data_IF_428794305209
#
_entry.id   IF_428794305209
#
_cell.length_a   1.000
_cell.length_b   1.000
_cell.length_c   1.000
_cell.angle_alpha   90.00
_cell.angle_beta   90.00
_cell.angle_gamma   90.00
#
_symmetry.space_group_name_H-M   'P 1'
#
loop_
_entity.id
_entity.type
_entity.pdbx_description
1 polymer ?
#
# COMPACT_ATOMS: atom_id res chain seq x y z
N UNK A 1 3.73 -8.64 -11.64
CA UNK A 1 5.34 -8.41 -12.39
C UNK A 1 5.21 -9.96 -12.66
N UNK A 2 5.78 -11.13 -11.77
CA UNK A 2 5.65 -12.71 -12.08
C UNK A 2 5.04 -13.27 -12.89
N UNK A 3 3.57 -13.00 -12.67
CA UNK A 3 2.64 -13.59 -13.46
C UNK A 3 2.91 -13.84 -15.17
N UNK A 4 3.79 -12.22 -15.42
CA UNK A 4 4.03 -12.05 -16.64
C UNK A 4 5.49 -12.12 -17.18
N UNK A 5 6.28 -12.15 -16.33
CA UNK A 5 7.45 -12.33 -16.44
C UNK A 5 8.02 -14.13 -17.92
N UNK A 6 7.01 -15.06 -17.40
CA UNK A 6 7.41 -16.43 -17.89
C UNK A 6 7.20 -15.90 -19.46
N UNK A 7 6.09 -15.12 -19.73
CA UNK A 7 5.35 -15.43 -21.47
C UNK A 7 5.65 -14.17 -21.76
N UNK A 8 6.78 -13.38 -21.29
CA UNK A 8 8.31 -12.46 -22.18
C UNK A 8 9.56 -12.68 -22.38
N UNK A 9 10.04 -13.84 -22.27
CA UNK A 9 11.07 -14.31 -22.00
C UNK A 9 12.49 -14.19 -20.48
N UNK A 10 11.30 -13.57 -19.78
CA UNK A 10 12.07 -13.33 -18.51
C UNK A 10 12.17 -14.77 -17.49
N UNK A 11 13.61 -15.00 -17.32
CA UNK A 11 13.64 -16.22 -16.56
C UNK A 11 14.07 -15.89 -14.69
N UNK A 12 12.28 -15.43 -14.43
CA UNK A 12 13.22 -14.98 -12.78
C UNK A 12 13.68 -15.85 -11.46
N UNK A 13 15.01 -15.68 -11.00
CA UNK A 13 14.70 -16.58 -9.68
C UNK A 13 14.59 -15.25 -8.36
N UNK A 14 13.74 -15.81 -7.81
CA UNK A 14 13.14 -15.19 -6.67
C UNK A 14 13.84 -15.23 -5.03
N UNK A 15 14.35 -14.60 -4.71
CA UNK A 15 14.45 -14.78 -2.98
C UNK A 15 13.58 -14.10 -2.23
N UNK A 16 13.48 -15.01 -1.25
CA UNK A 16 12.21 -14.59 -0.10
C UNK A 16 12.59 -14.85 1.59
N UNK A 17 12.39 -14.36 2.15
CA UNK A 17 12.85 -14.47 3.61
C UNK A 17 12.41 -15.25 4.39
N UNK A 18 11.00 -16.07 4.25
CA UNK A 18 10.88 -17.32 4.87
C UNK A 18 9.84 -18.01 3.87
N UNK A 19 10.27 -19.54 3.93
CA UNK A 19 8.89 -19.97 3.53
C UNK A 19 7.58 -19.69 3.80
N UNK A 20 6.29 -19.71 3.53
CA UNK A 20 4.71 -19.14 3.46
C UNK A 20 4.28 -19.30 2.49
N UNK A 21 2.93 -18.03 2.26
CA UNK A 21 2.00 -17.72 1.22
C UNK A 21 2.75 -17.32 0.08
N UNK A 22 3.64 -16.76 -0.05
CA UNK A 22 4.56 -15.89 -1.03
C UNK A 22 5.12 -17.62 -1.52
N UNK A 23 5.68 -18.28 -1.30
CA UNK A 23 6.68 -18.96 -1.28
C UNK A 23 5.98 -20.65 -2.18
N UNK A 24 4.74 -20.77 -1.88
CA UNK A 24 4.00 -21.73 -2.14
C UNK A 24 2.99 -20.72 -3.47
N UNK A 25 3.06 -19.94 -3.89
CA UNK A 25 2.24 -19.12 -4.32
C UNK A 25 3.50 -19.58 -5.83
N UNK A 26 4.50 -19.07 -5.54
CA UNK A 26 5.78 -18.96 -6.36
C UNK A 26 5.57 -20.98 -7.03
N UNK A 27 6.08 -21.30 -5.68
CA UNK A 27 5.95 -23.11 -6.22
C UNK A 27 4.61 -23.27 -7.43
N UNK A 28 2.82 -23.36 -6.88
CA UNK A 28 1.74 -23.08 -8.05
C UNK A 28 2.32 -22.46 -9.24
N UNK A 29 3.27 -21.16 -9.48
CA UNK A 29 3.41 -20.49 -10.68
C UNK A 29 4.55 -21.53 -11.64
N UNK A 30 5.17 -22.08 -11.00
CA UNK A 30 6.66 -23.28 -11.45
C UNK A 30 7.75 -21.67 -11.74
N UNK A 31 8.12 -21.13 -10.74
CA UNK A 31 8.71 -20.23 -10.35
C UNK A 31 9.87 -20.24 -9.34
N UNK A 32 11.23 -20.43 -10.11
CA UNK A 32 12.13 -20.92 -8.80
C UNK A 32 12.55 -20.15 -7.83
N UNK A 33 12.67 -20.35 -6.84
CA UNK A 33 12.85 -19.75 -5.77
C UNK A 33 14.19 -20.19 -4.55
N UNK A 34 14.76 -19.11 -3.52
CA UNK A 34 15.19 -19.26 -2.68
C UNK A 34 15.04 -19.06 -1.22
N UNK A 35 14.96 -19.48 -0.20
CA UNK A 35 14.88 -18.64 0.89
C UNK A 35 16.36 -18.17 1.55
N UNK A 36 16.07 -17.36 1.59
CA UNK A 36 17.05 -16.52 2.13
C UNK A 36 16.73 -15.51 3.38
N UNK A 37 16.66 -15.32 4.79
CA UNK A 37 16.52 -14.75 5.49
C UNK A 37 16.98 -13.34 5.76
N UNK A 38 16.57 -12.25 4.99
CA UNK A 38 16.60 -10.94 4.74
C UNK A 38 16.12 -10.34 5.62
N UNK A 39 16.60 -9.88 6.81
CA UNK A 39 16.36 -8.65 7.55
C UNK A 39 15.81 -7.48 6.93
N UNK A 40 15.21 -6.35 7.13
CA UNK A 40 14.72 -5.38 7.07
C UNK A 40 16.42 -4.47 7.54
N UNK A 41 16.83 -3.68 6.70
CA UNK A 41 17.97 -2.79 7.19
C UNK A 41 17.41 -1.37 7.97
N UNK A 42 16.51 -1.85 8.86
CA UNK A 42 16.18 -0.69 9.87
C UNK A 42 16.61 -0.75 11.12
N UNK A 43 16.37 0.15 12.69
CA UNK A 43 16.67 -0.22 13.61
C UNK A 43 15.69 -0.75 14.07
N UNK A 44 16.05 -1.69 15.19
CA UNK A 44 14.79 -2.49 16.18
C UNK A 44 14.24 -1.45 16.78
N UNK A 45 13.06 -1.50 16.86
CA UNK A 45 11.73 -1.11 17.41
C UNK A 45 11.94 -0.83 19.19
N UNK A 46 11.72 0.56 19.84
CA UNK A 46 11.63 0.18 21.54
C UNK A 46 10.49 0.63 21.31
N UNK A 47 9.26 -0.65 22.05
CA UNK A 47 8.23 0.31 22.50
C UNK A 47 8.05 -0.43 23.97
N UNK A 48 9.23 -1.19 25.04
CA UNK A 48 8.76 -0.56 26.16
C UNK A 48 10.00 -1.07 26.87
N UNK A 49 10.29 -1.27 28.44
CA UNK A 49 11.39 -1.30 29.22
C UNK A 49 12.99 -2.60 28.24
N UNK A 50 11.58 -3.48 28.31
CA UNK A 50 12.05 -5.04 28.06
C UNK A 50 13.07 -4.93 26.50
N UNK A 51 12.28 -4.24 25.35
CA UNK A 51 12.89 -3.84 23.91
C UNK A 51 13.72 -3.55 24.38
N UNK A 52 14.26 -2.01 25.37
CA UNK A 52 15.55 -1.16 25.47
C UNK A 52 16.39 -2.19 25.55
N UNK A 53 16.18 -2.97 27.11
CA UNK A 53 17.25 -4.05 27.33
C UNK A 53 17.97 -5.08 26.45
N UNK A 54 16.78 -5.36 25.55
CA UNK A 54 17.19 -5.97 24.62
C UNK A 54 17.38 -5.21 23.02
N UNK A 55 17.98 -4.28 23.35
CA UNK A 55 18.33 -3.11 21.89
C UNK A 55 19.59 -3.84 21.44
N UNK A 56 20.83 -3.99 22.45
CA UNK A 56 22.13 -4.30 21.98
C UNK A 56 21.99 -5.57 21.01
N UNK A 57 21.07 -6.42 21.77
CA UNK A 57 21.51 -7.97 21.20
C UNK A 57 20.25 -7.93 19.85
N UNK A 58 19.31 -7.46 19.30
CA UNK A 58 18.51 -7.08 18.83
C UNK A 58 19.13 -6.52 17.38
N UNK A 59 20.45 -5.28 17.76
CA UNK A 59 21.04 -4.88 17.01
C UNK A 59 22.34 -5.80 16.14
N UNK A 60 23.14 -6.51 16.95
CA UNK A 60 23.77 -7.77 16.56
C UNK A 60 23.11 -8.86 15.82
N UNK A 61 21.76 -9.17 16.31
CA UNK A 61 21.58 -10.14 15.58
C UNK A 61 21.73 -9.86 14.24
N UNK A 62 20.98 -8.54 14.36
CA UNK A 62 20.67 -7.58 12.48
C UNK A 62 21.67 -7.78 11.55
N UNK A 63 22.57 -6.98 12.26
CA UNK A 63 24.38 -6.93 11.71
C UNK A 63 24.60 -8.53 11.29
N UNK A 64 24.78 -9.49 12.30
CA UNK A 64 24.90 -10.66 11.88
C UNK A 64 23.72 -11.60 10.75
N UNK A 65 22.30 -11.24 10.82
CA UNK A 65 21.91 -11.62 9.87
C UNK A 65 21.90 -11.08 8.65
N UNK A 66 21.91 -9.93 8.38
CA UNK A 66 22.28 -9.00 7.38
C UNK A 66 23.81 -9.92 6.67
N UNK A 67 24.90 -9.50 7.43
CA UNK A 67 26.11 -10.25 7.09
C UNK A 67 26.29 -11.63 6.14
N UNK A 68 24.91 -13.01 7.09
CA UNK A 68 25.04 -14.14 6.40
C UNK A 68 24.25 -14.03 4.88
N UNK A 69 22.71 -13.44 5.35
CA UNK A 69 22.11 -12.97 4.03
C UNK A 69 23.09 -12.56 2.68
N UNK A 70 23.96 -11.71 3.29
CA UNK A 70 24.66 -11.52 1.62
C UNK A 70 25.42 -11.99 1.40
N UNK A 71 26.03 -12.66 2.40
CA UNK A 71 27.16 -14.14 1.63
C UNK A 71 26.26 -15.27 0.93
N UNK A 72 24.97 -15.56 1.67
CA UNK A 72 23.91 -16.31 0.80
C UNK A 72 23.78 -16.05 -0.71
N UNK A 73 23.41 -14.87 -0.80
CA UNK A 73 22.94 -14.18 -2.13
C UNK A 73 23.89 -13.71 -2.55
N UNK A 74 25.14 -13.49 -2.94
CA UNK A 74 26.41 -13.34 -3.27
C UNK A 74 26.91 -14.73 -4.16
N UNK A 75 26.59 -15.70 -3.22
CA UNK A 75 26.79 -17.49 -3.85
C UNK A 75 25.41 -17.79 -5.14
N UNK A 76 24.12 -16.81 -4.55
CA UNK A 76 22.86 -17.29 -5.47
C UNK A 76 23.86 -16.52 -6.89
N UNK A 77 23.90 -15.48 -7.05
CA UNK A 77 24.34 -14.50 -8.48
C UNK A 77 25.55 -15.08 -8.83
N UNK A 78 26.49 -15.70 -7.85
CA UNK A 78 27.97 -16.56 -9.08
C UNK A 78 27.24 -17.82 -9.69
N UNK A 79 26.12 -18.57 -8.89
CA UNK A 79 25.75 -19.47 -9.96
C UNK A 79 24.86 -19.16 -11.05
N UNK A 80 23.45 -18.42 -10.31
CA UNK A 80 22.65 -18.24 -11.12
C UNK A 80 23.17 -16.93 -12.36
N UNK A 81 24.26 -15.85 -12.42
CA UNK A 81 24.31 -15.33 -12.75
C UNK A 81 23.35 -13.71 -13.74
N UNK A 82 22.57 -13.44 -12.53
CA UNK A 82 21.59 -12.83 -13.76
C UNK A 82 22.32 -11.26 -14.03
N UNK A 83 21.54 -11.12 -15.26
CA UNK A 83 21.76 -10.13 -16.27
C UNK A 83 21.31 -8.64 -15.47
N UNK A 84 20.01 -8.72 -14.34
CA UNK A 84 19.95 -7.86 -13.77
C UNK A 84 19.18 -8.15 -11.97
N UNK A 85 19.37 -7.36 -11.11
CA UNK A 85 18.99 -7.50 -9.80
C UNK A 85 17.90 -6.38 -9.57
N UNK A 86 16.11 -6.93 -9.22
CA UNK A 86 15.46 -6.21 -8.64
C UNK A 86 15.19 -6.32 -7.38
N UNK A 87 15.29 -4.84 -6.58
CA UNK A 87 14.74 -5.21 -5.01
C UNK A 87 13.47 -4.42 -4.94
N UNK A 88 12.63 -5.44 -4.31
CA UNK A 88 11.38 -4.70 -4.13
C UNK A 88 11.20 -4.43 -2.31
N UNK A 89 10.81 -3.07 -2.21
CA UNK A 89 10.81 -2.55 -0.90
C UNK A 89 12.08 -1.94 -0.69
N UNK A 90 12.18 -0.60 -0.19
CA UNK A 90 13.27 0.50 0.20
C UNK A 90 14.20 0.02 1.07
N UNK A 91 13.60 -0.55 2.57
CA UNK A 91 14.81 -1.42 3.50
C UNK A 91 15.37 -2.79 3.36
N UNK A 92 15.27 -3.20 1.88
CA UNK A 92 16.25 -4.12 1.79
C UNK A 92 17.18 -3.64 0.54
N UNK A 93 18.84 -3.38 1.36
CA UNK A 93 19.63 -3.39 0.94
C UNK A 93 20.78 -4.11 0.06
N UNK A 94 20.35 -5.52 0.04
CA UNK A 94 21.16 -6.13 -0.14
C UNK A 94 21.80 -6.67 -1.60
N UNK A 95 20.51 -6.61 -2.70
CA UNK A 95 20.15 -6.78 -3.60
C UNK A 95 21.07 -5.47 -4.56
N UNK A 96 21.28 -4.23 -4.27
CA UNK A 96 21.94 -3.17 -4.40
C UNK A 96 23.76 -3.11 -4.35
N UNK A 97 24.32 -3.89 -2.94
CA UNK A 97 25.13 -4.23 -2.35
C UNK A 97 26.12 -5.37 -3.24
N UNK A 98 25.03 -6.02 -3.63
CA UNK A 98 25.46 -7.33 -4.87
C UNK A 98 25.58 -6.60 -5.76
N UNK A 99 24.92 -6.05 -6.56
CA UNK A 99 25.03 -5.63 -8.00
C UNK A 99 26.19 -4.75 -7.57
N UNK A 100 26.55 -3.87 -6.82
CA UNK A 100 27.54 -3.00 -7.07
C UNK A 100 28.85 -3.48 -6.93
N UNK A 101 28.62 -4.86 -6.50
CA UNK A 101 29.82 -5.76 -5.49
C UNK A 101 30.41 -6.49 -7.08
N UNK A 102 29.48 -6.97 -7.89
CA UNK A 102 29.57 -7.72 -9.54
C UNK A 102 29.27 -6.90 -10.46
N UNK A 103 28.82 -5.66 -10.31
CA UNK A 103 29.22 -4.72 -11.70
C UNK A 103 27.72 -5.00 -12.53
N UNK A 104 26.43 -5.26 -11.85
CA UNK A 104 25.16 -5.97 -12.36
C UNK A 104 24.15 -4.83 -12.40
N UNK A 105 23.40 -4.20 -13.52
CA UNK A 105 22.47 -3.67 -13.48
C UNK A 105 21.38 -4.33 -12.39
N UNK A 106 20.70 -2.70 -11.56
CA UNK A 106 20.04 -2.96 -10.35
C UNK A 106 18.92 -1.92 -10.20
N UNK A 107 17.73 -2.82 -10.09
CA UNK A 107 16.48 -1.95 -10.12
C UNK A 107 16.03 -2.29 -8.65
N UNK A 108 15.94 -0.49 -8.23
CA UNK A 108 15.18 -0.32 -6.54
C UNK A 108 14.15 0.27 -6.70
N UNK A 109 12.60 -1.25 -6.26
CA UNK A 109 11.23 -0.87 -6.13
C UNK A 109 11.02 0.11 -4.86
N UNK A 110 10.67 1.21 -4.83
CA UNK A 110 10.74 2.32 -3.55
C UNK A 110 9.48 1.89 -3.11
N UNK A 111 8.42 1.45 -2.47
CA UNK A 111 7.44 1.33 -1.75
C UNK A 111 6.77 2.27 -0.80
N UNK A 112 7.27 2.51 0.03
CA UNK A 112 6.97 3.05 1.17
C UNK A 112 8.20 4.44 1.32
N UNK A 113 7.39 5.47 2.61
CA UNK A 113 8.38 6.60 3.10
C UNK A 113 9.14 5.98 4.39
N UNK A 114 9.23 4.58 4.69
CA UNK A 114 9.52 4.43 5.66
C UNK A 114 9.65 4.95 7.48
N UNK A 115 9.61 6.07 7.67
CA UNK A 115 9.21 6.70 8.88
C UNK A 115 8.05 7.19 8.54
N UNK A 116 6.96 7.94 7.99
CA UNK A 116 5.88 8.66 7.66
C UNK A 116 4.88 7.82 7.78
N UNK A 117 5.19 6.70 7.03
CA UNK A 117 3.70 5.38 7.24
C UNK A 117 4.44 4.30 8.32
N UNK A 118 5.92 4.06 8.42
CA UNK A 118 5.71 3.03 9.66
C UNK A 118 6.88 3.03 10.22
N UNK A 119 6.90 4.55 10.58
CA UNK A 119 7.96 4.66 11.56
C UNK A 119 9.31 3.77 11.44
N UNK A 120 9.90 3.73 10.34
CA UNK A 120 11.23 2.95 10.06
C UNK A 120 12.04 3.85 9.97
N UNK A 121 12.92 3.55 10.90
CA UNK A 121 14.30 4.34 10.65
C UNK A 121 15.62 3.61 10.07
N UNK A 122 15.88 4.03 8.93
CA UNK A 122 17.15 3.28 8.14
C UNK A 122 18.19 2.81 8.89
N UNK A 123 18.93 1.50 8.86
CA UNK A 123 19.89 1.31 9.63
C UNK A 123 21.22 1.48 8.41
N UNK A 124 22.20 1.78 8.69
CA UNK A 124 22.90 2.63 9.49
C UNK A 124 22.49 3.89 9.67
N UNK A 125 21.84 4.37 8.84
CA UNK A 125 21.26 5.88 8.64
C UNK A 125 20.47 6.04 7.40
N UNK A 126 19.44 7.14 7.22
CA UNK A 126 18.59 7.98 6.35
C UNK A 126 20.24 8.23 5.32
N UNK A 127 20.66 8.99 5.38
CA UNK A 127 21.94 9.38 4.57
C UNK A 127 22.48 8.25 3.90
N UNK A 128 22.75 7.56 4.65
CA UNK A 128 23.42 6.08 3.95
C UNK A 128 22.72 5.56 2.78
N UNK A 129 21.24 5.62 3.40
CA UNK A 129 20.19 4.93 2.54
C UNK A 129 20.04 5.88 1.32
N UNK A 130 19.50 7.35 1.33
CA UNK A 130 19.91 7.96 0.12
C UNK A 130 20.77 8.03 -0.87
N UNK A 131 21.97 8.09 -0.40
CA UNK A 131 23.06 8.02 -1.25
C UNK A 131 23.48 6.39 -1.88
N UNK A 132 22.79 5.43 -1.19
CA UNK A 132 22.41 4.25 -1.99
C UNK A 132 21.52 4.17 -3.19
N UNK A 133 20.53 4.56 -2.86
CA UNK A 133 19.31 5.20 -3.60
C UNK A 133 19.69 5.79 -4.95
N UNK A 134 20.60 7.25 -4.92
CA UNK A 134 20.92 7.99 -5.68
C UNK A 134 22.41 7.75 -6.44
N UNK A 135 22.82 6.45 -5.94
CA UNK A 135 24.25 5.93 -6.65
C UNK A 135 23.94 5.86 -8.52
N UNK A 136 24.58 6.46 -9.15
CA UNK A 136 24.28 6.38 -10.59
C UNK A 136 24.38 4.93 -11.36
N UNK A 137 24.70 3.77 -10.58
CA UNK A 137 24.28 2.33 -11.20
C UNK A 137 23.04 1.52 -10.43
N UNK A 138 22.22 2.74 -10.32
CA UNK A 138 20.96 2.36 -9.54
C UNK A 138 19.85 3.00 -10.03
N UNK A 139 18.85 2.06 -10.53
CA UNK A 139 17.61 2.59 -11.15
C UNK A 139 16.61 2.49 -10.17
N UNK A 140 15.59 3.63 -9.61
CA UNK A 140 14.60 3.37 -8.95
C UNK A 140 13.53 3.52 -9.50
N UNK A 141 12.44 2.98 -9.07
CA UNK A 141 10.83 2.76 -9.00
C UNK A 141 10.28 3.03 -8.25
N UNK A 142 9.76 4.26 -8.25
CA UNK A 142 8.52 4.66 -7.11
C UNK A 142 6.91 4.18 -7.98
N UNK A 143 6.18 4.03 -6.45
CA UNK A 143 5.33 3.50 -6.45
C UNK A 143 4.03 4.91 -6.29
N UNK A 144 4.50 6.03 -6.31
CA UNK A 144 4.15 7.22 -6.41
C UNK A 144 4.68 8.79 -7.08
N UNK A 145 4.41 9.63 -7.09
CA UNK A 145 4.71 10.83 -7.77
C UNK A 145 5.91 10.83 -5.97
N UNK A 146 4.37 11.20 -4.96
CA UNK A 146 4.74 11.28 -3.96
C UNK A 146 6.14 11.06 -3.26
N UNK A 147 6.10 9.84 -3.09
CA UNK A 147 7.29 9.13 -3.31
C UNK A 147 8.60 9.36 -3.58
N UNK A 148 8.64 9.62 -5.22
CA UNK A 148 9.53 9.86 -6.34
C UNK A 148 9.97 11.44 -5.83
N UNK A 149 9.09 12.11 -5.26
CA UNK A 149 9.60 13.67 -4.64
C UNK A 149 10.34 13.92 -3.39
N UNK A 150 9.55 12.98 -2.42
CA UNK A 150 9.66 12.41 -1.05
C UNK A 150 11.59 12.47 -0.93
N UNK A 151 12.06 11.41 -1.96
CA UNK A 151 13.46 10.55 -1.74
C UNK A 151 14.08 11.27 -3.08
N UNK A 152 13.47 12.96 -3.86
CA UNK A 152 14.29 13.46 -4.85
C UNK A 152 14.56 12.64 -5.87
N UNK A 153 14.03 11.37 -6.36
CA UNK A 153 14.52 10.41 -7.35
C UNK A 153 14.95 11.58 -8.69
N UNK A 154 16.14 11.04 -9.69
CA UNK A 154 16.06 11.93 -10.61
C UNK A 154 15.41 11.36 -11.50
N UNK A 155 14.25 12.41 -12.35
CA UNK A 155 13.46 11.99 -13.59
C UNK A 155 14.65 11.75 -14.79
N UNK A 156 15.68 11.56 -14.93
CA UNK A 156 15.95 11.36 -15.96
C UNK A 156 16.66 9.47 -16.33
N UNK A 157 16.74 9.35 -14.77
CA UNK A 157 17.15 8.09 -14.81
C UNK A 157 16.19 6.77 -13.95
N UNK A 158 14.94 7.64 -13.09
CA UNK A 158 14.31 6.96 -12.30
C UNK A 158 13.12 7.41 -12.81
N UNK A 159 11.78 6.15 -12.37
CA UNK A 159 10.54 6.51 -12.60
C UNK A 159 9.37 6.22 -11.95
N UNK A 160 8.34 7.12 -11.95
CA UNK A 160 7.07 6.42 -11.26
C UNK A 160 6.11 5.95 -11.91
N UNK A 161 6.38 4.52 -11.60
CA UNK A 161 5.37 3.31 -11.73
C UNK A 161 4.08 3.14 -11.00
N UNK A 162 2.83 3.04 -11.08
CA UNK A 162 1.83 2.96 -10.24
C UNK A 162 1.88 1.37 -10.20
N UNK A 163 1.32 1.10 -9.01
CA UNK A 163 0.87 -0.40 -8.51
C UNK A 163 -0.36 -1.24 -9.34
N UNK A 164 -0.22 -2.12 -10.39
CA UNK A 164 -1.02 -2.82 -10.74
C UNK A 164 -1.90 -3.60 -9.36
N UNK A 165 -2.89 -2.77 -9.35
CA UNK A 165 -3.91 -3.55 -7.90
C UNK A 165 -4.96 -4.27 -8.19
N UNK A 166 -5.81 -3.86 -9.71
CA UNK A 166 -6.79 -4.89 -10.07
C UNK A 166 -6.55 -5.36 -11.22
N UNK A 167 -7.44 -6.25 -11.86
CA UNK A 167 -7.76 -6.84 -13.44
C UNK A 167 -8.94 -6.30 -13.84
N UNK A 168 -8.77 -5.31 -14.82
CA UNK A 168 -9.95 -4.49 -15.29
C UNK A 168 -11.04 -5.65 -15.78
N UNK A 169 -10.50 -7.05 -16.36
CA UNK A 169 -11.41 -8.01 -16.24
C UNK A 169 -12.63 -8.54 -15.63
N UNK A 170 -12.13 -7.85 -14.20
CA UNK A 170 -13.09 -8.09 -13.10
C UNK A 170 -14.19 -7.16 -12.62
N UNK A 171 -14.03 -6.41 -13.76
CA UNK A 171 -14.71 -4.68 -13.62
C UNK A 171 -16.13 -5.58 -13.41
N UNK A 172 -17.06 -5.07 -12.23
CA UNK A 172 -18.17 -5.32 -11.84
C UNK A 172 -19.35 -4.22 -12.55
N UNK A 173 -20.26 -4.04 -12.84
CA UNK A 173 -21.57 -2.72 -13.30
C UNK A 173 -21.14 -2.47 -11.67
N UNK A 174 -21.63 -1.11 -11.49
CA UNK A 174 -22.02 -0.24 -10.17
C UNK A 174 -23.11 -0.66 -9.68
N UNK A 175 -23.24 -1.01 -8.77
CA UNK A 175 -24.33 -1.43 -7.82
C UNK A 175 -25.38 -0.23 -7.76
N UNK A 176 -26.57 -0.65 -8.61
CA UNK A 176 -27.25 0.74 -8.20
C UNK A 176 -28.19 0.50 -6.76
N UNK A 177 -28.08 0.09 -6.30
CA UNK A 177 -28.30 -0.28 -4.69
C UNK A 177 -28.03 -0.53 -3.69
N UNK A 178 -26.84 0.59 -2.85
CA UNK A 178 -26.05 1.18 -2.13
C UNK A 178 -26.83 0.26 -0.94
N UNK A 179 -26.12 -0.53 0.09
CA UNK A 179 -26.68 -0.66 1.29
C UNK A 179 -26.28 0.91 2.10
N UNK A 180 -27.51 0.88 2.97
CA UNK A 180 -27.01 1.71 3.84
C UNK A 180 -26.43 1.80 4.83
N UNK A 181 -24.35 2.04 4.76
CA UNK A 181 -23.43 1.85 5.89
C UNK A 181 -22.28 2.40 5.15
N UNK A 182 -21.52 2.63 6.00
CA UNK A 182 -20.23 3.77 5.63
C UNK A 182 -19.16 2.05 5.68
N UNK A 183 -18.13 2.24 5.17
CA UNK A 183 -17.30 0.91 5.18
C UNK A 183 -15.71 1.47 5.51
N UNK A 184 -15.08 1.04 6.48
CA UNK A 184 -13.56 1.35 6.76
C UNK A 184 -13.13 -0.51 6.81
N UNK A 185 -12.09 -0.21 6.09
CA UNK A 185 -11.45 -1.63 6.01
C UNK A 185 -9.91 -1.36 6.46
N UNK A 186 -8.99 -1.69 7.29
CA UNK A 186 -8.01 -1.90 7.42
C UNK A 186 -7.47 -2.42 9.09
N UNK A 187 -5.99 -2.44 9.35
CA UNK A 187 -5.88 -2.77 10.74
C UNK A 187 -6.22 -2.04 11.71
N UNK A 188 -6.39 -1.96 12.78
CA UNK A 188 -6.63 -1.26 13.48
C UNK A 188 -5.94 -1.16 14.52
N UNK A 189 -5.43 0.06 13.80
CA UNK A 189 -4.24 0.72 14.35
C UNK A 189 -4.17 2.39 14.36
N UNK A 190 -3.63 3.54 14.84
CA UNK A 190 -3.56 4.75 15.03
C UNK A 190 -3.34 5.15 13.42
N UNK A 191 -1.97 4.87 12.69
CA UNK A 191 -1.84 5.02 11.34
C UNK A 191 -2.74 4.94 10.38
N UNK A 192 -4.05 4.28 10.59
CA UNK A 192 -5.29 3.97 9.65
C UNK A 192 -6.42 4.57 9.81
N UNK A 193 -6.35 5.48 11.32
CA UNK A 193 -6.85 6.86 11.08
C UNK A 193 -8.40 6.39 11.78
N UNK A 194 -8.90 5.17 12.20
CA UNK A 194 -9.96 4.40 12.41
C UNK A 194 -10.58 5.35 13.85
N UNK A 195 -9.63 5.87 14.73
CA UNK A 195 -10.31 6.63 15.72
C UNK A 195 -10.93 7.90 15.16
N UNK A 196 -10.03 8.42 14.56
CA UNK A 196 -10.81 10.18 13.51
C UNK A 196 -12.03 9.35 13.10
N UNK A 197 -12.17 8.44 12.18
CA UNK A 197 -13.54 7.92 12.09
C UNK A 197 -14.35 7.69 12.50
N UNK A 198 -13.84 7.65 13.88
CA UNK A 198 -15.30 6.91 14.92
C UNK A 198 -15.76 8.60 15.13
N UNK A 199 -14.66 9.54 15.61
CA UNK A 199 -15.26 10.72 16.34
C UNK A 199 -16.27 11.41 15.39
N UNK A 200 -16.25 11.12 13.59
CA UNK A 200 -16.77 11.95 13.17
C UNK A 200 -18.13 10.93 12.89
N UNK A 201 -17.99 9.37 12.76
CA UNK A 201 -19.13 9.23 12.67
C UNK A 201 -19.99 9.20 13.52
N UNK A 202 -19.42 9.30 15.80
CA UNK A 202 -20.19 9.55 16.62
C UNK A 202 -21.00 11.03 16.02
N UNK A 203 -20.63 11.80 16.24
CA UNK A 203 -21.26 13.25 15.78
C UNK A 203 -22.01 13.10 14.47
N UNK A 204 -21.53 12.42 13.10
CA UNK A 204 -22.70 12.04 12.24
C UNK A 204 -24.05 11.33 12.98
N UNK A 205 -23.84 10.34 13.94
CA UNK A 205 -25.07 9.54 13.72
C UNK A 205 -25.68 10.08 15.11
N UNK A 206 -25.12 11.16 16.14
CA UNK A 206 -25.72 12.14 16.86
C UNK A 206 -26.93 12.96 16.01
N UNK A 207 -26.50 13.37 15.02
CA UNK A 207 -27.02 14.55 14.52
C UNK A 207 -27.89 13.96 13.15
N UNK A 208 -28.45 12.83 13.56
CA UNK A 208 -29.56 12.58 12.51
C UNK A 208 -28.94 11.70 11.57
N UNK A 209 -27.46 11.37 11.41
CA UNK A 209 -26.72 10.46 9.87
C UNK A 209 -27.55 9.13 9.78
N UNK A 210 -28.04 8.10 8.37
CA UNK A 210 -28.78 7.12 8.46
C UNK A 210 -27.93 5.86 8.26
N UNK A 211 -26.75 5.63 8.04
CA UNK A 211 -25.99 4.81 7.33
C UNK A 211 -25.57 3.98 9.01
N UNK A 212 -24.90 3.48 9.01
CA UNK A 212 -24.41 2.27 10.21
C UNK A 212 -23.30 2.62 9.57
N UNK A 213 -22.12 2.02 10.73
CA UNK A 213 -20.66 1.69 10.48
C UNK A 213 -20.39 0.05 10.18
N UNK A 214 -19.40 0.07 9.25
CA UNK A 214 -18.90 -1.58 9.47
C UNK A 214 -17.61 -1.19 9.16
N UNK A 215 -16.93 -1.91 10.26
CA UNK A 215 -15.25 -1.76 10.34
C UNK A 215 -14.82 -3.23 9.92
N UNK A 216 -14.03 -3.66 8.88
CA UNK A 216 -13.53 -4.57 8.16
C UNK A 216 -11.84 -4.37 8.90
N UNK A 217 -11.33 -5.31 9.66
CA UNK A 217 -9.59 -5.32 9.79
C UNK A 217 -9.81 -6.02 11.12
N UNK A 218 -8.36 -6.30 11.45
CA UNK A 218 -7.91 -7.00 12.61
C UNK A 218 -6.87 -5.63 13.29
N UNK A 219 -7.19 -6.11 15.08
CA UNK A 219 -6.17 -5.27 16.08
C UNK A 219 -6.19 -6.18 17.58
N UNK A 220 -5.70 -5.64 18.51
CA UNK A 220 -6.17 -5.57 19.81
C UNK A 220 -7.28 -5.75 20.46
N UNK A 221 -7.70 -6.64 21.06
CA UNK A 221 -8.73 -6.13 21.54
C UNK A 221 -8.80 -5.08 22.54
N UNK A 222 -7.93 -4.37 23.19
CA UNK A 222 -7.61 -3.32 24.07
C UNK A 222 -7.87 -2.32 22.71
N UNK A 223 -6.89 -2.17 21.92
CA UNK A 223 -7.21 -1.31 20.59
C UNK A 223 -8.62 -1.48 20.39
N UNK A 224 -9.67 -2.32 20.19
CA UNK A 224 -10.84 -2.05 19.90
C UNK A 224 -11.60 -1.79 20.84
N UNK A 225 -11.55 -2.14 22.29
CA UNK A 225 -12.06 -1.49 23.29
C UNK A 225 -12.17 0.45 23.61
N UNK A 226 -10.62 0.68 23.02
CA UNK A 226 -10.28 2.00 23.06
C UNK A 226 -11.62 2.65 21.85
N UNK A 227 -11.22 1.88 20.53
CA UNK A 227 -12.40 2.18 19.85
C UNK A 227 -13.68 2.44 20.18
N UNK A 228 -14.17 1.85 21.14
CA UNK A 228 -15.34 1.46 21.36
C UNK A 228 -16.04 2.64 22.35
N UNK A 229 -14.43 3.36 23.49
CA UNK A 229 -15.13 4.11 24.40
C UNK A 229 -15.09 5.51 23.66
N UNK A 230 -15.11 5.38 22.28
CA UNK A 230 -15.17 7.08 21.14
C UNK A 230 -16.76 7.42 21.44
N UNK A 231 -17.27 5.98 21.33
CA UNK A 231 -18.60 6.41 20.50
C UNK A 231 -19.55 6.19 22.09
N UNK A 232 -21.13 7.02 22.03
CA UNK A 232 -21.87 7.23 22.97
C UNK A 232 -22.51 5.65 23.02
N UNK A 233 -22.90 5.48 24.10
CA UNK A 233 -23.81 4.02 23.94
C UNK A 233 -24.91 4.35 23.17
N UNK A 234 -25.88 5.06 23.08
CA UNK A 234 -26.83 4.80 21.92
C UNK A 234 -26.12 4.48 20.33
N UNK A 235 -25.01 5.07 20.42
CA UNK A 235 -23.97 5.08 18.60
C UNK A 235 -23.90 3.61 18.53
N UNK A 236 -23.14 2.75 19.82
CA UNK A 236 -22.42 1.49 19.42
C UNK A 236 -23.11 0.52 19.12
N UNK A 237 -24.72 0.15 18.96
CA UNK A 237 -25.22 -0.53 18.41
C UNK A 237 -25.21 -0.14 16.76
N UNK A 238 -24.86 0.29 16.05
CA UNK A 238 -25.07 1.18 15.01
C UNK A 238 -23.85 0.82 14.42
N UNK A 239 -22.18 0.18 14.98
CA UNK A 239 -21.40 0.15 14.68
C UNK A 239 -20.86 -1.34 14.85
N UNK A 240 -20.38 -1.94 13.27
CA UNK A 240 -20.12 -3.48 13.69
C UNK A 240 -18.71 -3.96 13.06
N UNK A 241 -18.35 -4.49 13.70
CA UNK A 241 -16.71 -4.90 14.00
C UNK A 241 -16.48 -6.23 13.40
N UNK A 242 -16.23 -6.51 11.92
CA UNK A 242 -16.21 -8.18 11.60
C UNK A 242 -15.37 -8.61 11.47
N UNK A 243 -14.51 -7.95 12.33
CA UNK A 243 -12.72 -8.57 12.19
C UNK A 243 -11.91 -9.18 10.94
N UNK A 244 -11.29 -10.03 10.86
CA UNK A 244 -10.32 -10.17 9.59
C UNK A 244 -10.96 -10.37 8.51
N UNK A 245 -11.27 -9.85 7.49
CA UNK A 245 -12.07 -10.35 6.17
C UNK A 245 -11.12 -11.11 5.59
N UNK A 246 -11.70 -12.27 4.51
CA UNK A 246 -10.86 -12.46 3.24
C UNK A 246 -11.20 -11.74 2.13
N UNK A 247 -9.91 -11.33 1.39
CA UNK A 247 -10.44 -10.40 0.08
C UNK A 247 -11.68 -10.21 -0.46
N UNK A 248 -12.32 -11.43 -0.96
CA UNK A 248 -13.32 -11.64 -1.67
C UNK A 248 -14.56 -11.06 -0.69
N UNK A 249 -14.84 -11.31 0.54
CA UNK A 249 -15.79 -10.69 1.30
C UNK A 249 -15.33 -8.87 1.90
N UNK A 250 -13.96 -8.67 1.59
CA UNK A 250 -13.85 -6.87 1.44
C UNK A 250 -14.24 -6.47 0.04
N UNK A 251 -14.01 -7.13 -1.34
CA UNK A 251 -14.84 -6.56 -2.26
C UNK A 251 -16.45 -6.74 -1.76
N UNK A 252 -16.99 -7.52 -1.57
CA UNK A 252 -18.53 -7.65 -1.52
C UNK A 252 -18.90 -6.18 -0.58
N UNK A 253 -18.40 -6.14 0.57
CA UNK A 253 -19.02 -4.94 1.15
C UNK A 253 -18.22 -3.76 0.40
N UNK A 254 -17.57 -3.52 -0.35
CA UNK A 254 -16.86 -2.46 -1.28
C UNK A 254 -18.18 -2.28 -1.85
N UNK A 255 -18.45 -3.48 -2.81
CA UNK A 255 -19.59 -3.46 -4.06
C UNK A 255 -20.88 -2.93 -3.05
N UNK A 256 -21.18 -3.19 -2.09
CA UNK A 256 -22.70 -2.65 -1.55
C UNK A 256 -22.85 -1.55 -0.85
N UNK A 257 -21.63 -0.95 -0.10
CA UNK A 257 -21.63 -0.09 0.79
C UNK A 257 -21.79 1.64 -0.28
N UNK A 258 -22.41 2.03 0.62
CA UNK A 258 -22.75 3.48 0.27
C UNK A 258 -21.63 4.32 0.30
N UNK A 259 -20.59 4.27 0.90
CA UNK A 259 -19.54 4.99 1.09
C UNK A 259 -18.25 4.40 1.82
N UNK A 260 -17.39 4.31 1.10
CA UNK A 260 -15.85 4.58 1.21
C UNK A 260 -15.06 5.12 1.97
N UNK A 261 -14.68 5.27 3.74
CA UNK A 261 -14.06 5.85 4.24
C UNK A 261 -12.20 5.32 4.50
N UNK A 262 -11.16 6.08 3.64
CA UNK A 262 -9.94 6.04 4.15
C UNK A 262 -9.14 7.01 5.03
N UNK A 263 -9.13 7.20 5.97
CA UNK A 263 -9.21 8.12 7.17
C UNK A 263 -6.91 7.63 7.61
N UNK A 264 -6.47 6.96 6.80
CA UNK A 264 -5.06 6.75 7.07
C UNK A 264 -4.20 8.11 7.20
N UNK A 265 -3.25 8.34 7.97
CA UNK A 265 -2.53 10.01 7.90
C UNK A 265 -1.62 9.36 7.25
N UNK A 266 -1.26 8.44 6.50
CA UNK A 266 0.00 8.74 5.00
C UNK A 266 -0.30 6.99 4.56
N UNK A 267 -0.23 6.67 2.58
CA UNK A 267 -1.01 5.21 2.77
C UNK A 267 0.52 6.09 1.41
N UNK A 268 1.35 4.76 1.21
CA UNK A 268 2.55 4.89 0.43
C UNK A 268 1.87 4.66 -0.96
N UNK A 269 1.27 4.02 -1.27
CA UNK A 269 -0.14 4.00 -2.69
C UNK A 269 -1.48 4.29 -2.43
N UNK A 270 -1.86 3.43 -1.29
CA UNK A 270 -3.57 3.17 -1.27
C UNK A 270 -4.28 2.22 -2.11
N UNK A 271 -3.66 1.33 -1.76
CA UNK A 271 -4.32 0.34 -2.54
C UNK A 271 -5.78 0.13 -2.14
N UNK A 272 -6.37 0.09 -1.19
CA UNK A 272 -7.92 -0.39 -0.53
C UNK A 272 -8.63 1.33 -1.18
N UNK A 273 -7.82 2.12 -1.74
CA UNK A 273 -8.76 3.41 -2.27
C UNK A 273 -8.92 2.90 -3.59
N UNK A 274 -7.72 2.37 -4.28
CA UNK A 274 -8.14 2.00 -5.95
C UNK A 274 -9.01 0.74 -5.60
N UNK A 275 -9.38 -0.11 -4.66
CA UNK A 275 -9.93 -0.96 -4.46
C UNK A 275 -11.41 -0.98 -4.16
N UNK A 276 -11.57 0.12 -3.77
CA UNK A 276 -13.21 0.54 -3.84
C UNK A 276 -13.77 1.04 -4.53
N UNK A 277 -12.76 2.53 -5.57
CA UNK A 277 -13.52 2.60 -6.61
C UNK A 277 -13.47 1.76 -7.57
N UNK A 278 -12.33 1.11 -7.64
CA UNK A 278 -12.94 -0.43 -8.30
C UNK A 278 -14.03 -1.19 -8.40
N UNK A 279 -14.57 -1.31 -7.09
CA UNK A 279 -15.71 -1.94 -6.61
C UNK A 279 -17.39 -1.00 -6.66
N UNK A 280 -16.71 0.35 -7.41
CA UNK A 280 -18.01 1.20 -8.03
C UNK A 280 -18.03 1.74 -6.02
N UNK A 281 -18.05 1.98 -5.48
CA UNK A 281 -18.19 2.48 -4.29
C UNK A 281 -17.49 4.40 -4.14
N UNK A 282 -18.40 5.05 -3.76
CA UNK A 282 -17.36 6.34 -3.44
C UNK A 282 -16.45 6.56 -2.69
N UNK A 283 -15.91 7.06 -2.51
CA UNK A 283 -14.39 7.33 -1.39
C UNK A 283 -14.46 8.59 -0.67
N UNK A 284 -14.26 8.69 0.43
CA UNK A 284 -14.11 9.78 1.28
C UNK A 284 -12.59 9.65 1.83
N UNK A 285 -12.16 10.33 1.28
CA UNK A 285 -10.78 9.89 1.48
C UNK A 285 -9.75 11.39 2.33
N UNK A 286 -8.86 11.00 3.21
CA UNK A 286 -7.88 11.80 3.90
C UNK A 286 -6.91 12.72 2.79
N UNK A 287 -6.87 13.90 2.40
CA UNK A 287 -5.77 14.59 1.56
C UNK A 287 -4.33 14.28 1.75
N UNK A 288 -4.08 13.16 1.74
CA UNK A 288 -2.96 12.94 2.37
C UNK A 288 -2.00 11.46 1.90
N UNK A 289 -0.97 11.56 1.00
CA UNK A 289 -0.46 10.20 0.45
C UNK A 289 -0.79 9.83 -0.66
N UNK A 290 -1.01 8.74 -0.53
CA UNK A 290 -0.96 7.82 -2.05
C UNK A 290 -2.75 7.95 -2.58
N UNK A 291 -3.41 7.79 -1.15
CA UNK A 291 -4.58 8.27 -1.38
C UNK A 291 -5.19 9.78 -1.86
N UNK A 292 -4.39 11.35 -1.46
CA UNK A 292 -4.17 12.02 -2.66
C UNK A 292 -3.88 12.03 -3.74
N UNK A 293 -3.44 11.40 -4.05
CA UNK A 293 -2.33 11.23 -5.36
C UNK A 293 -2.92 10.46 -6.46
N UNK A 294 -4.05 9.39 -6.26
CA UNK A 294 -5.23 8.37 -6.78
C UNK A 294 -6.10 9.87 -6.80
N UNK A 295 -6.80 10.89 -6.00
CA UNK A 295 -7.54 11.65 -6.57
C UNK A 295 -7.47 12.69 -6.95
N UNK A 296 -5.72 13.25 -7.33
CA UNK A 296 -5.13 14.09 -8.17
C UNK A 296 -5.14 13.29 -9.60
N UNK A 297 -4.38 12.52 -9.62
CA UNK A 297 -4.41 11.48 -10.53
C UNK A 297 -6.15 11.56 -11.64
N UNK A 298 -7.02 11.65 -10.80
CA UNK A 298 -8.19 11.55 -10.97
C UNK A 298 -8.91 12.34 -11.64
N UNK A 299 -8.79 13.57 -10.41
CA UNK A 299 -8.98 14.80 -11.64
C UNK A 299 -8.51 15.70 -12.49
N UNK A 300 -7.29 15.32 -12.71
CA UNK A 300 -6.50 15.41 -13.90
C UNK A 300 -6.84 14.67 -15.46
N UNK A 301 -7.33 13.76 -15.30
CA UNK A 301 -7.99 12.72 -16.38
C UNK A 301 -9.01 12.96 -16.52
N UNK A 302 -9.82 13.33 -15.35
CA UNK A 302 -11.45 13.51 -15.79
C UNK A 302 -11.67 14.87 -15.42
N UNK A 303 -10.98 15.70 -15.33
CA UNK A 303 -11.05 17.06 -15.16
C UNK A 303 -12.05 17.30 -14.18
N UNK A 304 -12.69 16.44 -13.28
CA UNK A 304 -13.18 16.61 -11.63
C UNK A 304 -12.93 15.85 -10.82
N UNK A 305 -13.69 15.67 -9.61
CA UNK A 305 -13.34 14.88 -8.94
C UNK A 305 -14.21 14.00 -8.83
N UNK A 306 -13.17 12.96 -8.31
CA UNK A 306 -13.62 11.48 -8.03
C UNK A 306 -14.05 10.85 -7.03
N UNK A 307 -14.06 11.56 -5.77
CA UNK A 307 -13.80 10.70 -4.59
C UNK A 307 -13.89 12.46 -3.51
N UNK A 308 -14.16 12.26 -2.35
CA UNK A 308 -14.46 13.23 -1.42
C UNK A 308 -13.09 13.76 -1.02
N UNK A 309 -12.37 14.83 -0.49
CA UNK A 309 -11.02 14.90 0.16
C UNK A 309 -11.65 15.56 0.96
N UNK A 310 -10.86 14.99 2.48
CA UNK A 310 -11.37 15.86 4.18
C UNK A 310 -9.86 15.98 4.92
N UNK A 311 -9.71 16.87 5.14
CA UNK A 311 -8.43 17.45 5.34
C UNK A 311 -9.11 17.65 7.68
N UNK A 312 -9.55 17.34 8.34
CA UNK A 312 -10.04 17.38 9.86
C UNK A 312 -11.69 16.64 9.90
N UNK A 313 -11.36 16.73 11.25
CA UNK A 313 -12.77 15.76 11.37
C UNK A 313 -14.11 16.36 11.21
N UNK A 314 -14.60 17.63 11.35
CA UNK A 314 -15.32 18.63 11.05
C UNK A 314 -16.00 18.50 9.26
N UNK A 315 -14.63 18.40 8.74
CA UNK A 315 -14.74 18.20 7.14
C UNK A 315 -15.42 17.18 6.82
N UNK A 316 -14.89 15.64 7.48
CA UNK A 316 -15.54 14.30 7.52
C UNK A 316 -16.59 14.13 7.85
N UNK A 317 -17.13 14.84 8.86
CA UNK A 317 -18.49 15.06 9.56
C UNK A 317 -19.32 15.35 8.19
N UNK A 318 -18.99 16.47 7.96
CA UNK A 318 -19.72 16.88 7.06
C UNK A 318 -19.91 15.79 5.54
N UNK A 319 -18.71 16.01 5.21
CA UNK A 319 -18.72 14.47 3.79
C UNK A 319 -19.22 13.24 3.78
N UNK A 320 -19.65 12.93 5.22
CA UNK A 320 -20.56 11.91 5.84
C UNK A 320 -22.40 11.91 5.60
N UNK A 321 -22.91 13.43 5.80
CA UNK A 321 -23.78 13.94 5.44
C UNK A 321 -24.40 13.93 4.18
N UNK A 322 -23.15 14.59 3.39
CA UNK A 322 -22.97 14.81 1.92
C UNK A 322 -23.28 13.95 1.49
N UNK A 323 -22.34 12.67 1.52
CA UNK A 323 -22.63 11.48 0.98
C UNK A 323 -23.83 10.56 1.04
N UNK A 324 -24.44 10.73 2.57
CA UNK A 324 -26.22 10.30 2.18
C UNK A 324 -27.29 10.96 1.79
N UNK A 325 -26.72 12.07 1.11
CA UNK A 325 -27.83 13.01 0.61
C UNK A 325 -27.63 13.37 -0.96
N UNK A 326 -26.86 12.14 -1.20
CA UNK A 326 -26.19 11.96 -3.11
C UNK A 326 -27.78 11.38 -3.84
N UNK A 327 -27.62 12.73 -4.90
CA UNK A 327 -28.81 12.32 -5.77
C UNK A 327 -28.01 10.56 -6.34
N UNK A 328 -28.90 9.73 -6.95
CA UNK A 328 -28.55 8.81 -7.87
C UNK A 328 -27.29 9.02 -9.21
N UNK A 329 -27.91 9.91 -9.79
CA UNK A 329 -27.34 10.80 -10.90
C UNK A 329 -25.70 10.86 -9.90
N UNK A 330 -26.10 12.13 -9.49
CA UNK A 330 -24.62 12.40 -9.03
C UNK A 330 -23.19 11.41 -7.94
N UNK A 331 -24.33 10.42 -7.51
CA UNK A 331 -23.29 9.35 -7.02
C UNK A 331 -22.66 8.60 -8.02
N UNK A 332 -23.45 7.99 -9.59
CA UNK A 332 -23.44 7.07 -10.26
C UNK A 332 -22.12 8.00 -11.13
N UNK A 333 -22.36 9.45 -11.14
CA UNK A 333 -21.39 10.27 -12.08
C UNK A 333 -19.81 10.32 -11.18
N UNK A 334 -19.76 10.25 -10.07
CA UNK A 334 -18.74 10.08 -8.89
C UNK A 334 -18.05 8.74 -8.94
N UNK A 335 -18.84 7.55 -8.90
CA UNK A 335 -18.04 6.17 -9.06
C UNK A 335 -17.71 5.57 -10.19
N UNK A 336 -18.72 6.04 -11.19
CA UNK A 336 -18.03 5.48 -12.91
C UNK A 336 -16.71 6.14 -13.43
N UNK A 337 -16.45 7.77 -12.71
CA UNK A 337 -15.24 7.73 -13.34
C UNK A 337 -14.34 7.38 -12.62
N UNK A 338 -14.60 7.20 -10.88
CA UNK A 338 -13.19 6.47 -10.13
C UNK A 338 -13.08 5.46 -10.69
N UNK A 339 -14.02 4.56 -10.89
CA UNK A 339 -13.64 3.39 -11.44
C UNK A 339 -13.23 3.29 -13.09
N UNK A 340 -13.85 3.84 -14.66
CA UNK A 340 -12.65 3.91 -15.11
C UNK A 340 -11.02 4.49 -15.20
N UNK A 341 -10.99 5.72 -14.31
CA UNK A 341 -9.79 6.47 -13.70
C UNK A 341 -8.88 5.06 -13.36
N UNK A 342 -9.46 4.21 -12.34
CA UNK A 342 -8.61 2.97 -11.61
C UNK A 342 -8.14 1.95 -12.55
N UNK A 343 -9.42 1.71 -13.84
CA UNK A 343 -8.91 0.44 -14.64
C UNK A 343 -8.10 1.32 -15.47
N UNK A 344 -7.83 2.18 -16.12
CA UNK A 344 -6.35 3.23 -16.95
C UNK A 344 -5.52 2.93 -15.82
N UNK A 345 -5.12 3.68 -15.21
CA UNK A 345 -4.08 3.85 -14.50
C UNK A 345 -3.74 2.91 -13.95
N UNK A 346 -4.46 2.00 -13.00
CA UNK A 346 -3.81 0.59 -12.13
C UNK A 346 -4.69 -0.75 -12.25
N UNK A 347 -4.27 -0.58 -13.71
CA UNK A 347 -5.01 -2.27 -13.85
C UNK A 347 -3.55 -2.80 -13.46
N UNK A 348 -3.39 -4.42 -13.39
CA UNK A 348 -2.30 -5.07 -13.60
C UNK A 348 -0.92 -5.07 -14.48
N UNK A 349 -2.27 -5.22 -16.02
CA UNK A 349 -1.12 -5.21 -17.29
C UNK A 349 -0.73 -3.97 -17.16
N UNK A 350 -1.29 -2.81 -17.19
CA UNK A 350 -0.62 -1.63 -17.51
C UNK A 350 0.46 -0.96 -16.81
N UNK A 351 0.78 -1.82 -15.75
CA UNK A 351 1.49 -1.63 -14.39
C UNK A 351 2.89 -2.32 -15.48
N UNK A 352 2.64 -3.91 -15.63
CA UNK A 352 3.56 -4.67 -15.43
C UNK A 352 3.88 -3.67 -17.17
N UNK A 353 3.22 -3.89 -17.99
CA UNK A 353 3.80 -3.15 -19.54
C UNK A 353 4.73 -2.01 -19.17
N UNK A 354 4.81 -0.93 -17.88
CA UNK A 354 5.62 0.18 -17.81
C UNK A 354 6.65 -0.47 -17.57
N UNK A 355 6.69 -1.33 -16.51
CA UNK A 355 7.71 -2.57 -15.40
C UNK A 355 8.96 -2.74 -16.57
N UNK A 356 7.64 -3.48 -17.68
CA UNK A 356 9.21 -4.32 -18.73
C UNK A 356 9.61 -3.21 -19.33
N UNK A 357 9.41 -2.11 -19.93
CA UNK A 357 9.73 -1.40 -20.52
C UNK A 357 10.93 -0.71 -19.88
N UNK A 358 10.87 -0.41 -18.75
CA UNK A 358 11.77 0.19 -17.85
C UNK A 358 12.89 -0.61 -18.13
N UNK A 359 12.80 -1.87 -17.27
CA UNK A 359 13.77 -3.21 -17.36
C UNK A 359 14.38 -3.50 -18.67
N UNK A 360 14.05 -3.27 -19.98
CA UNK A 360 14.55 -3.82 -21.25
C UNK A 360 14.82 -2.97 -22.24
N UNK A 361 14.74 -1.03 -22.04
CA UNK A 361 15.24 -0.58 -22.52
C UNK A 361 16.92 -0.34 -22.25
N UNK A 362 17.75 -0.76 -23.03
CA UNK A 362 18.89 -1.03 -23.08
C UNK A 362 19.84 0.50 -22.47
N UNK A 363 19.17 0.95 -21.54
CA UNK A 363 19.72 2.51 -20.89
C UNK A 363 20.44 2.12 -19.25
N UNK A 364 20.40 0.04 -18.72
CA UNK A 364 20.02 -0.29 -18.12
C UNK A 364 21.68 -0.41 -17.53
#
# INVERSE_FOLDING_TARGET
MLEYSAANGIEPLVTCPAIGTFSAKLKQMNIPFIVIGNPLEIYPHIYSWKSYIKYPYSLIKLILEKHFAYKKFCSCIEIFKPDIIHTNVGPIHIGYLAAKKYGIPHVWHIREYQKEDFDMHPFPSMNIYLKRIHDQNNHCISITKNIFEHFELNPNKDKVIYDGVINKYNIKPINKKKDAYILFVGRLEDAKGIKELLYAYNEYALNGGKFNLCVAGKGSDEYKNECLDILTESVKNRVLFLGQCKQNKVYELMYNAAVFVVPSRNEGFGFITAEAMFNGTIVIGKNTGGTKEQMDNGKENTKSEIAFRYINLQNLTDLLFKAQNLTYESYMNVAQKAQKVVCELYDKAVSYTHLRAHETRGNL
#
